data_IF_955795705678
#
_entry.id   IF_955795705678
#
_cell.length_a   1.000
_cell.length_b   1.000
_cell.length_c   1.000
_cell.angle_alpha   90.00
_cell.angle_beta   90.00
_cell.angle_gamma   90.00
#
_symmetry.space_group_name_H-M   'P 1'
#
loop_
_entity.id
_entity.type
_entity.pdbx_description
1 polymer ?
#
# COMPACT_ATOMS: atom_id res chain seq x y z
N UNK A 1 -7.33 -29.12 39.63
CA UNK A 1 -7.02 -28.19 39.31
C UNK A 1 -6.01 -28.92 37.93
N UNK A 2 -4.77 -29.80 37.84
CA UNK A 2 -4.41 -30.58 36.55
C UNK A 2 -5.04 -30.80 35.68
N UNK A 3 -5.97 -31.20 34.95
CA UNK A 3 -7.12 -31.42 34.80
C UNK A 3 -7.61 -30.67 33.84
N UNK A 4 -7.76 -29.51 34.25
CA UNK A 4 -8.29 -28.32 33.67
C UNK A 4 -7.30 -27.68 32.98
N UNK A 5 -6.54 -27.57 33.30
CA UNK A 5 -4.50 -27.27 32.82
C UNK A 5 -4.29 -28.01 31.44
N UNK A 6 -4.30 -29.03 31.48
CA UNK A 6 -4.25 -29.91 30.71
C UNK A 6 -5.07 -29.90 29.65
N UNK A 7 -7.00 -29.68 30.00
CA UNK A 7 -7.63 -29.68 28.91
C UNK A 7 -7.59 -27.74 28.01
N UNK A 8 -6.99 -27.02 28.79
CA UNK A 8 -6.82 -25.57 27.70
C UNK A 8 -5.30 -26.19 27.15
N UNK A 9 -4.63 -26.72 27.75
CA UNK A 9 -2.82 -26.66 27.06
C UNK A 9 -3.49 -27.60 26.03
N UNK A 10 -3.99 -28.64 25.90
CA UNK A 10 -4.38 -29.27 24.49
C UNK A 10 -5.59 -28.84 23.17
N UNK A 11 -6.46 -27.97 24.16
CA UNK A 11 -7.06 -26.74 22.85
C UNK A 11 -6.22 -25.73 22.48
N UNK A 12 -5.34 -25.29 23.41
CA UNK A 12 -4.46 -24.07 22.65
C UNK A 12 -3.52 -24.79 21.60
N UNK A 13 -3.49 -25.83 21.46
CA UNK A 13 -2.15 -26.85 20.93
C UNK A 13 -3.07 -26.65 19.60
N UNK A 14 -4.59 -27.28 19.43
CA UNK A 14 -5.49 -27.82 18.84
C UNK A 14 -5.56 -26.31 18.04
N UNK A 15 -5.78 -25.05 18.28
CA UNK A 15 -5.84 -23.68 17.78
C UNK A 15 -4.45 -22.92 17.06
N UNK A 16 -3.39 -23.57 17.61
CA UNK A 16 -1.97 -22.95 17.58
C UNK A 16 -1.75 -24.19 16.15
N UNK A 17 -2.48 -25.45 16.06
CA UNK A 17 -1.91 -26.21 14.77
C UNK A 17 -3.00 -25.88 13.67
N UNK A 18 -4.02 -25.49 13.93
CA UNK A 18 -5.24 -25.30 13.38
C UNK A 18 -4.34 -23.72 12.43
N UNK A 19 -4.52 -23.04 13.14
CA UNK A 19 -4.26 -21.65 13.08
C UNK A 19 -3.14 -21.67 11.95
N UNK A 20 -1.71 -22.67 12.26
CA UNK A 20 -0.41 -23.02 11.59
C UNK A 20 -0.61 -23.45 10.40
N UNK A 21 -1.74 -24.36 10.15
CA UNK A 21 -1.93 -24.90 8.67
C UNK A 21 -2.89 -24.47 7.96
N UNK A 22 -3.76 -23.18 8.30
CA UNK A 22 -4.33 -22.51 7.71
C UNK A 22 -3.55 -21.46 6.81
N UNK A 23 -2.38 -21.27 7.91
CA UNK A 23 -1.62 -19.86 7.23
C UNK A 23 -1.00 -20.53 6.18
N UNK A 24 -0.45 -22.23 6.20
CA UNK A 24 0.59 -22.41 5.43
C UNK A 24 0.10 -22.79 4.04
N UNK A 25 -1.70 -22.78 3.68
CA UNK A 25 -2.42 -23.14 2.85
C UNK A 25 -2.44 -21.74 2.06
N UNK A 26 -2.14 -20.50 2.72
CA UNK A 26 -2.66 -19.10 1.76
C UNK A 26 -1.17 -19.16 1.32
N UNK A 27 -1.21 -18.14 0.08
CA UNK A 27 -0.31 -17.62 -1.13
C UNK A 27 0.73 -16.96 -0.83
N UNK A 28 2.36 -17.40 -1.22
CA UNK A 28 3.30 -16.64 -0.74
C UNK A 28 3.28 -15.49 -0.87
N UNK A 29 2.34 -14.95 -1.59
CA UNK A 29 2.41 -13.07 -2.56
C UNK A 29 0.78 -12.66 -1.99
N UNK A 30 1.00 -11.37 -1.36
CA UNK A 30 -0.92 -10.92 -1.79
C UNK A 30 -0.39 -9.94 -2.62
N UNK A 31 -1.82 -9.84 -3.11
CA UNK A 31 -1.98 -8.59 -3.78
C UNK A 31 -3.61 -8.39 -3.97
N UNK A 32 -3.35 -6.64 -3.78
CA UNK A 32 -4.76 -5.63 -2.98
C UNK A 32 -4.22 -4.71 -3.99
N UNK A 33 -5.75 -4.97 -4.45
CA UNK A 33 -6.69 -3.67 -6.05
C UNK A 33 -7.34 -3.08 -5.25
N UNK A 34 -7.30 -1.51 -5.08
CA UNK A 34 -8.59 -0.27 -4.89
C UNK A 34 -8.64 0.47 -6.27
N UNK A 35 -10.13 0.50 -6.44
CA UNK A 35 -9.80 1.69 -7.70
C UNK A 35 -11.07 2.77 -7.11
N UNK A 36 -10.34 4.14 -7.87
CA UNK A 36 -11.45 5.25 -7.39
C UNK A 36 -11.77 6.31 -8.69
N UNK A 37 -12.88 6.55 -9.14
CA UNK A 37 -13.49 7.39 -10.11
C UNK A 37 -12.84 9.11 -9.46
N UNK A 38 -11.72 9.74 -10.92
CA UNK A 38 -11.43 11.06 -10.07
C UNK A 38 -11.95 11.54 -11.34
N UNK A 39 -12.65 13.11 -10.91
CA UNK A 39 -13.20 13.75 -11.82
C UNK A 39 -12.00 14.83 -12.24
N UNK A 40 -10.73 14.42 -12.82
CA UNK A 40 -9.42 15.43 -13.47
C UNK A 40 -8.87 14.38 -14.55
N UNK A 41 -8.15 15.24 -15.30
CA UNK A 41 -7.55 14.57 -16.70
C UNK A 41 -6.47 13.49 -16.03
N UNK A 42 -6.20 12.18 -16.94
CA UNK A 42 -4.71 11.60 -16.38
C UNK A 42 -3.64 12.44 -16.31
N UNK A 43 -3.27 12.95 -17.36
CA UNK A 43 -2.30 13.76 -17.18
C UNK A 43 -1.74 14.43 -15.56
N UNK A 44 -2.93 15.19 -15.73
CA UNK A 44 -3.27 16.30 -14.02
C UNK A 44 -2.42 15.12 -12.82
N UNK A 45 -3.70 13.55 -12.65
CA UNK A 45 -2.93 13.37 -11.67
C UNK A 45 -2.36 12.01 -11.74
N UNK A 46 -1.60 11.85 -13.48
CA UNK A 46 0.09 11.52 -13.06
C UNK A 46 0.46 12.18 -12.74
N UNK A 47 0.94 13.81 -12.61
CA UNK A 47 2.08 14.39 -12.35
C UNK A 47 1.87 14.40 -10.54
N UNK A 48 0.62 14.40 -9.89
CA UNK A 48 0.37 14.32 -8.14
C UNK A 48 0.96 12.89 -7.86
N UNK A 49 0.99 11.59 -8.69
CA UNK A 49 1.80 10.89 -8.79
C UNK A 49 2.95 10.09 -8.79
N UNK A 50 3.85 10.83 -9.62
CA UNK A 50 4.79 10.46 -9.93
C UNK A 50 5.52 11.78 -9.90
N UNK A 51 5.62 12.65 -9.33
CA UNK A 51 5.98 13.72 -8.45
C UNK A 51 6.49 13.19 -6.37
N UNK A 52 7.12 12.70 -5.80
CA UNK A 52 7.18 12.31 -4.58
C UNK A 52 6.82 13.44 -3.56
N UNK A 53 6.95 14.71 -3.78
CA UNK A 53 6.62 15.61 -2.91
C UNK A 53 5.46 15.35 -2.65
N UNK A 54 4.76 15.61 -4.04
CA UNK A 54 2.79 15.85 -3.71
C UNK A 54 2.51 14.72 -3.66
N UNK A 55 2.97 13.67 -3.57
CA UNK A 55 2.93 11.92 -3.26
C UNK A 55 2.58 11.53 -1.78
N UNK A 56 3.49 12.68 -0.81
CA UNK A 56 3.69 12.65 0.03
C UNK A 56 2.30 13.48 1.38
N UNK A 57 1.45 14.41 -0.09
CA UNK A 57 0.41 15.14 0.42
C UNK A 57 -0.65 14.13 0.51
N UNK A 58 -1.25 12.93 0.05
CA UNK A 58 -2.12 12.35 -0.29
C UNK A 58 -1.77 10.46 -0.53
N UNK A 59 -0.84 9.93 0.44
CA UNK A 59 -0.02 8.86 0.36
C UNK A 59 -1.28 7.75 0.60
N UNK A 60 -1.22 6.73 0.21
CA UNK A 60 -2.46 5.96 0.81
C UNK A 60 -1.37 5.08 1.75
N UNK A 61 -0.37 5.29 2.44
CA UNK A 61 0.51 4.33 3.36
C UNK A 61 0.55 5.22 4.91
N UNK A 62 -0.43 6.17 4.70
CA UNK A 62 0.35 6.59 5.07
C UNK A 62 0.02 6.53 7.01
N UNK A 63 -0.38 6.06 7.43
CA UNK A 63 -0.98 4.78 8.96
C UNK A 63 0.51 3.97 9.76
N UNK A 64 1.19 4.99 10.44
CA UNK A 64 2.47 4.21 11.15
C UNK A 64 3.87 4.72 10.81
N UNK A 65 3.79 5.96 9.41
CA UNK A 65 4.87 6.48 9.15
C UNK A 65 4.74 7.35 9.69
N UNK A 66 6.03 8.11 9.98
CA UNK A 66 6.89 9.02 10.32
C UNK A 66 7.22 10.15 8.98
N UNK A 67 6.40 10.37 8.22
CA UNK A 67 6.72 10.58 6.53
C UNK A 67 7.08 12.33 6.81
N UNK A 68 7.28 13.26 7.90
CA UNK A 68 7.91 14.47 8.14
C UNK A 68 9.58 14.00 8.51
N UNK A 69 9.73 12.81 8.61
CA UNK A 69 11.28 13.06 8.67
C UNK A 69 11.81 12.28 7.24
N UNK A 70 11.14 12.32 6.05
CA UNK A 70 11.56 11.63 4.60
C UNK A 70 12.63 12.61 4.41
N UNK A 71 13.72 11.51 4.05
CA UNK A 71 14.95 12.40 3.09
C UNK A 71 14.64 12.19 1.97
N UNK A 72 14.45 13.10 0.84
CA UNK A 72 14.11 12.96 -0.73
C UNK A 72 15.73 12.72 -1.27
N UNK A 73 15.71 12.14 -2.04
CA UNK A 73 16.93 12.12 -3.16
C UNK A 73 17.00 13.08 -3.89
N UNK A 74 17.95 13.47 -4.90
CA UNK A 74 18.03 14.68 -5.93
C UNK A 74 16.94 14.65 -6.82
N UNK A 75 16.65 13.33 -7.15
CA UNK A 75 15.33 13.67 -8.00
C UNK A 75 14.15 13.41 -7.40
N UNK A 76 13.24 14.19 -7.67
CA UNK A 76 12.25 14.29 -7.08
C UNK A 76 10.82 13.68 -8.12
N UNK A 77 11.50 13.43 -8.71
CA UNK A 77 10.16 12.84 -10.15
C UNK A 77 10.32 11.76 -10.88
N UNK A 78 9.75 11.20 -11.75
CA UNK A 78 9.91 9.55 -12.62
C UNK A 78 11.17 8.84 -11.44
N UNK A 79 11.34 8.41 -12.93
CA UNK A 79 12.32 6.82 -12.73
C UNK A 79 13.66 7.17 -11.80
N UNK A 80 13.45 6.54 -11.06
CA UNK A 80 14.76 6.74 -9.93
C UNK A 80 14.80 7.66 -8.94
N UNK A 81 13.73 8.34 -8.63
CA UNK A 81 13.03 9.18 -7.81
C UNK A 81 12.94 8.79 -6.76
N UNK A 82 13.83 9.12 -5.33
CA UNK A 82 13.73 8.13 -4.37
C UNK A 82 13.74 8.98 -3.01
N UNK A 83 12.81 8.65 -1.81
CA UNK A 83 12.54 8.63 -0.76
C UNK A 83 12.41 7.75 0.72
N UNK A 84 13.70 8.16 1.68
CA UNK A 84 13.56 7.19 2.40
C UNK A 84 13.82 7.76 3.84
N UNK A 85 13.17 6.91 4.86
CA UNK A 85 13.14 7.31 6.41
C UNK A 85 11.52 6.76 6.61
N UNK A 86 11.55 6.60 7.97
CA UNK A 86 10.71 6.76 8.44
C UNK A 86 9.93 5.34 8.95
N UNK A 87 10.40 4.50 8.58
CA UNK A 87 9.82 2.72 9.00
C UNK A 87 8.49 2.64 8.70
N UNK A 88 7.65 1.44 8.71
CA UNK A 88 6.29 1.22 8.09
C UNK A 88 5.86 0.12 8.13
N UNK A 89 5.01 -0.10 7.47
CA UNK A 89 4.42 -1.85 7.44
C UNK A 89 5.09 -2.18 6.72
N UNK A 90 5.27 -1.87 5.80
CA UNK A 90 5.90 -2.09 4.74
C UNK A 90 7.43 -1.91 4.29
N UNK A 91 8.42 -3.00 4.89
CA UNK A 91 9.51 -2.72 5.15
C UNK A 91 10.31 -1.39 5.72
N UNK A 92 11.39 -1.07 5.42
CA UNK A 92 11.99 0.27 5.60
C UNK A 92 11.55 1.15 5.29
N UNK A 93 10.51 1.51 4.57
CA UNK A 93 10.02 2.92 4.53
C UNK A 93 10.52 3.50 3.51
N UNK A 94 11.30 2.88 2.88
CA UNK A 94 11.80 3.18 1.52
C UNK A 94 10.43 3.83 0.36
N UNK A 95 10.86 4.52 -0.74
CA UNK A 95 9.88 4.68 -2.04
C UNK A 95 10.86 4.85 -3.20
N UNK A 96 10.83 3.93 -4.21
CA UNK A 96 11.65 3.99 -5.68
C UNK A 96 10.53 4.33 -6.57
N UNK A 97 10.65 5.25 -7.27
CA UNK A 97 9.81 5.11 -8.70
C UNK A 97 10.71 4.15 -9.76
N UNK A 98 9.95 2.82 -10.04
CA UNK A 98 10.78 1.99 -10.79
C UNK A 98 10.46 2.35 -12.37
N UNK A 99 9.40 2.30 -12.69
CA UNK A 99 8.50 3.31 -13.97
C UNK A 99 7.61 3.51 -14.14
N UNK A 100 7.93 4.40 -15.31
CA UNK A 100 7.03 5.77 -15.00
C UNK A 100 6.67 6.00 -16.50
N UNK A 101 4.87 5.70 -16.88
CA UNK A 101 4.92 5.56 -18.43
C UNK A 101 3.33 6.60 -18.93
N UNK A 102 3.93 7.78 -18.80
CA UNK A 102 2.96 9.09 -18.75
C UNK A 102 1.83 8.59 -19.92
N UNK A 103 0.40 9.29 -19.74
CA UNK A 103 -0.04 9.55 -18.73
C UNK A 103 -0.60 8.40 -17.92
N UNK A 104 0.04 6.83 -18.25
CA UNK A 104 -1.19 5.74 -17.68
C UNK A 104 -0.90 5.09 -16.46
N UNK A 105 0.73 5.21 -16.14
CA UNK A 105 1.22 4.38 -15.19
C UNK A 105 2.15 4.75 -14.61
N UNK A 106 2.34 4.31 -13.11
CA UNK A 106 3.57 4.83 -12.46
C UNK A 106 3.64 3.70 -11.50
N UNK A 107 4.89 3.35 -11.00
CA UNK A 107 5.42 2.17 -10.49
C UNK A 107 6.08 2.34 -9.37
N UNK A 108 5.78 1.81 -8.37
CA UNK A 108 7.03 2.32 -7.14
C UNK A 108 7.52 0.42 -6.63
N UNK A 109 8.66 0.58 -6.07
CA UNK A 109 9.00 -0.31 -5.23
C UNK A 109 8.79 0.39 -3.56
N UNK A 110 8.07 -0.32 -3.06
CA UNK A 110 8.32 0.04 -1.66
C UNK A 110 8.59 -1.14 -0.41
N UNK A 111 9.51 -0.50 0.37
CA UNK A 111 10.21 -1.11 1.19
C UNK A 111 11.09 -2.39 1.07
N UNK A 112 12.07 -2.40 -0.19
CA UNK A 112 12.80 -3.04 -1.04
C UNK A 112 11.97 -4.16 -1.39
N UNK A 113 10.82 -5.22 -0.92
CA UNK A 113 10.31 -6.26 -1.87
C UNK A 113 8.68 -6.24 -1.70
N UNK A 114 8.26 -4.40 -1.89
CA UNK A 114 6.40 -4.72 -2.15
C UNK A 114 6.63 -3.75 -3.03
N UNK A 115 5.77 -3.94 -4.09
CA UNK A 115 5.48 -3.23 -5.55
C UNK A 115 4.26 -2.45 -5.28
N UNK A 116 3.98 -1.04 -5.29
CA UNK A 116 3.04 -0.24 -6.00
C UNK A 116 3.10 0.38 -7.04
N UNK A 117 1.67 -0.07 -7.84
CA UNK A 117 1.57 0.39 -9.40
C UNK A 117 -0.37 1.21 -8.81
N UNK A 118 0.11 1.82 -10.05
CA UNK A 118 -0.99 2.87 -10.18
C UNK A 118 -0.94 3.28 -11.52
N UNK A 119 -2.30 2.39 -11.82
CA UNK A 119 -3.10 2.43 -13.31
C UNK A 119 -3.80 3.70 -13.93
N UNK A 120 -3.96 4.46 -14.14
CA UNK A 120 -4.72 5.44 -14.74
C UNK A 120 -5.79 5.06 -16.16
N UNK A 121 -6.61 4.86 -15.81
CA UNK A 121 -8.00 4.64 -16.69
C UNK A 121 -8.82 5.93 -17.42
N UNK A 122 -8.92 6.59 -18.21
CA UNK A 122 -9.37 7.25 -18.57
C UNK A 122 -10.80 6.85 -19.40
N UNK A 123 -11.89 7.29 -18.64
CA UNK A 123 -13.25 7.21 -18.57
C UNK A 123 -14.43 7.99 -18.44
N UNK A 124 -15.25 8.36 -19.96
CA UNK A 124 -16.06 9.52 -19.83
C UNK A 124 -16.11 10.56 -19.46
N UNK A 125 -15.07 11.35 -19.10
CA UNK A 125 -14.77 12.56 -18.69
C UNK A 125 -13.86 12.75 -17.21
N UNK A 126 -13.64 11.63 -17.09
CA UNK A 126 -13.31 11.09 -15.76
C UNK A 126 -11.88 10.56 -15.73
N UNK A 127 -11.51 9.76 -14.97
CA UNK A 127 -9.70 9.15 -14.88
C UNK A 127 -10.22 8.19 -13.85
N UNK A 128 -10.34 7.16 -13.77
CA UNK A 128 -10.27 5.74 -13.01
C UNK A 128 -8.55 5.38 -12.47
N UNK A 129 -8.15 5.77 -10.64
CA UNK A 129 -7.00 5.10 -10.61
C UNK A 129 -7.34 4.23 -9.97
N UNK A 130 -6.71 3.17 -10.59
CA UNK A 130 -6.40 2.02 -9.88
C UNK A 130 -4.76 1.72 -9.35
N UNK A 131 -5.17 1.64 -7.49
CA UNK A 131 -3.70 1.38 -6.78
C UNK A 131 -3.51 -0.33 -6.37
N UNK A 132 -2.75 -0.92 -6.90
CA UNK A 132 -2.37 -2.12 -7.09
C UNK A 132 -1.28 -2.38 -6.07
N UNK A 133 -1.10 -2.72 -4.60
CA UNK A 133 -0.27 -3.12 -3.80
C UNK A 133 0.03 -4.79 -4.00
N UNK A 134 1.39 -5.19 -3.88
CA UNK A 134 1.85 -6.59 -4.15
C UNK A 134 2.68 -6.61 -3.32
N UNK A 135 3.07 -7.75 -2.90
CA UNK A 135 4.33 -8.54 -1.90
C UNK A 135 4.31 -9.75 -1.76
N UNK A 136 5.65 -9.82 -0.71
CA UNK A 136 5.56 -11.43 -0.34
C UNK A 136 4.97 -11.29 1.09
N UNK A 137 4.50 -12.23 1.37
CA UNK A 137 3.68 -12.69 2.45
C UNK A 137 4.47 -14.18 3.25
N UNK A 138 5.56 -13.79 3.80
CA UNK A 138 5.54 -14.90 4.57
C UNK A 138 4.84 -15.39 5.88
N UNK A 139 5.73 -16.63 6.30
CA UNK A 139 4.75 -17.28 7.29
C UNK A 139 4.23 -16.30 8.40
N UNK A 140 4.53 -15.51 8.77
CA UNK A 140 4.51 -14.51 10.06
C UNK A 140 3.54 -13.22 10.01
N UNK A 141 3.84 -12.94 8.40
CA UNK A 141 2.45 -12.64 7.57
C UNK A 141 1.56 -12.56 7.52
N UNK A 142 1.17 -14.17 6.97
CA UNK A 142 -0.10 -14.88 6.81
C UNK A 142 -0.92 -14.90 8.39
N UNK A 143 0.47 -15.36 9.73
CA UNK A 143 -0.34 -15.44 10.78
C UNK A 143 -1.29 -13.97 11.02
N UNK A 144 -0.24 -12.94 10.70
CA UNK A 144 -0.67 -11.89 11.05
C UNK A 144 -1.84 -11.34 10.60
N UNK A 145 -1.90 -11.66 9.37
CA UNK A 145 -3.37 -11.36 8.71
C UNK A 145 -4.57 -12.26 9.00
N UNK A 146 -4.05 -13.95 9.58
CA UNK A 146 -5.25 -14.43 10.16
C UNK A 146 -5.46 -14.13 11.63
N UNK A 147 -4.79 -12.81 12.18
CA UNK A 147 -5.25 -13.14 13.39
C UNK A 147 -5.80 -10.99 13.60
N UNK A 148 -5.15 -10.25 12.92
CA UNK A 148 -5.02 -8.84 12.94
C UNK A 148 -5.78 -8.38 11.49
N UNK A 149 -6.09 -9.16 10.63
CA UNK A 149 -6.41 -8.84 8.93
C UNK A 149 -5.49 -7.06 8.96
N UNK A 150 -4.17 -7.88 8.51
CA UNK A 150 -3.34 -7.04 7.54
C UNK A 150 -3.27 -6.49 6.59
N UNK A 151 -3.90 -7.35 5.68
CA UNK A 151 -4.04 -7.18 4.43
C UNK A 151 -5.63 -6.40 4.34
N UNK A 152 -6.54 -6.43 5.07
CA UNK A 152 -7.97 -5.45 4.90
C UNK A 152 -7.52 -4.13 5.46
N UNK A 153 -6.49 -4.17 6.63
CA UNK A 153 -5.94 -2.61 6.92
C UNK A 153 -5.13 -1.73 6.16
N UNK A 154 -4.26 -2.51 4.83
CA UNK A 154 -3.66 -2.52 3.87
C UNK A 154 -4.36 -1.63 2.54
N UNK A 155 -5.52 -2.50 3.05
CA UNK A 155 -6.42 -2.10 1.78
C UNK A 155 -7.60 -0.60 2.21
N UNK A 156 -7.86 -0.27 3.03
CA UNK A 156 -8.26 0.67 3.97
C UNK A 156 -7.41 1.85 3.74
N UNK A 157 -6.31 1.80 3.79
CA UNK A 157 -5.07 2.44 3.56
C UNK A 157 -4.66 3.25 2.09
N UNK A 158 -4.64 2.27 0.93
CA UNK A 158 -4.97 2.37 -0.01
C UNK A 158 -6.14 3.05 -0.63
N UNK A 159 -7.47 3.01 -0.36
CA UNK A 159 -8.67 3.26 -0.13
C UNK A 159 -8.88 4.96 0.10
N UNK A 160 -7.66 5.02 1.64
CA UNK A 160 -8.27 6.32 2.16
C UNK A 160 -6.80 7.60 1.13
N UNK A 161 -5.76 6.97 0.98
CA UNK A 161 -4.70 7.84 0.24
C UNK A 161 -5.47 7.94 -1.04
N UNK A 162 -6.29 6.85 -2.18
CA UNK A 162 -7.15 7.35 -3.08
C UNK A 162 -8.22 8.60 -3.10
N UNK A 163 -8.93 8.38 -1.77
CA UNK A 163 -10.10 9.68 -1.56
C UNK A 163 -9.09 11.39 -1.14
N UNK A 164 -7.78 10.98 -0.93
CA UNK A 164 -7.08 12.05 -0.76
C UNK A 164 -6.48 12.66 -1.87
N UNK A 165 -5.90 11.71 -2.83
CA UNK A 165 -5.40 12.11 -3.86
C UNK A 165 -6.99 13.07 -5.05
N UNK A 166 -7.91 12.08 -4.59
CA UNK A 166 -9.34 12.74 -5.29
C UNK A 166 -10.00 14.09 -4.75
N UNK A 167 -9.72 14.47 -4.15
CA UNK A 167 -9.81 15.87 -3.06
C UNK A 167 -8.72 16.56 -3.40
N UNK A 168 -7.50 16.30 -3.94
CA UNK A 168 -6.51 17.25 -3.86
C UNK A 168 -6.18 17.31 -5.74
N UNK A 169 -7.09 16.29 -6.55
CA UNK A 169 -6.63 16.80 -7.52
C UNK A 169 -8.06 17.35 -8.39
N UNK A 170 -9.31 17.23 -7.73
CA UNK A 170 -10.47 18.14 -7.75
C UNK A 170 -11.12 19.12 -7.09
N UNK A 171 -10.06 19.69 -6.69
CA UNK A 171 -9.54 21.29 -6.09
C UNK A 171 -9.47 21.89 -7.16
N UNK A 172 -10.33 23.30 -7.55
CA UNK A 172 -9.99 23.65 -8.88
C UNK A 172 -8.72 24.71 -7.90
N UNK A 173 -8.25 25.20 -9.13
CA UNK A 173 -7.13 26.04 -8.51
C UNK A 173 -7.70 27.27 -8.61
N UNK A 174 -7.94 28.23 -7.82
CA UNK A 174 -8.59 29.45 -7.96
C UNK A 174 -7.76 29.96 -9.01
N UNK A 175 -8.83 30.86 -9.99
CA UNK A 175 -8.57 31.62 -11.43
C UNK A 175 -7.27 32.33 -11.21
#
# INVERSE_FOLDING_TARGET
MNAVLLLVAALLLVVAGGLGWLASRRPDRYRLARGQPIQAPPERLFLLINELQSFKEWNPLQRGQRWAALGFGPISSGVGAHCAGGGGRLGDGSLTITASLPPRQVVMAVGGDHSLCFNLLPVDGATVVEAVLQGPSDYAAKLQDLLLGRERELGNDLEAGLRNLKRLAERRTPP
#
